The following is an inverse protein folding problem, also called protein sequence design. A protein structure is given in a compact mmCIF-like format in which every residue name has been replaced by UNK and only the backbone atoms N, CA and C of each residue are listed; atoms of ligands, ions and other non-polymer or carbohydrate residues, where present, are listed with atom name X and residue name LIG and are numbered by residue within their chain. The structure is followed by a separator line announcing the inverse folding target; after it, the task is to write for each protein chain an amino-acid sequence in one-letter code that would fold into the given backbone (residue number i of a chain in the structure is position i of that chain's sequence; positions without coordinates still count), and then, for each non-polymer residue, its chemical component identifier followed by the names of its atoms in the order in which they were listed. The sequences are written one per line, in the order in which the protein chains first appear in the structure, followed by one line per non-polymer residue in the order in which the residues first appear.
data_IF_551549560171
#
_entry.id   IF_551549560171
#
_cell.length_a   1.000
_cell.length_b   1.000
_cell.length_c   1.000
_cell.angle_alpha   90.00
_cell.angle_beta   90.00
_cell.angle_gamma   90.00
#
_symmetry.space_group_name_H-M   'P 1'
#
loop_
_entity.id
_entity.type
_entity.pdbx_description
1 polymer ?
#
# COMPACT_ATOMS: atom_id res chain seq x y z
N UNK A 1 48.67 15.08 -8.65
CA UNK A 1 48.99 14.71 -8.07
C UNK A 1 48.13 14.28 -7.11
N UNK A 2 47.39 13.71 -6.35
CA UNK A 2 46.37 13.45 -5.54
C UNK A 2 47.36 13.52 -4.09
N UNK A 3 46.69 14.27 -3.08
CA UNK A 3 47.28 14.37 -1.76
C UNK A 3 47.08 12.95 -1.05
N UNK A 4 48.49 12.42 -0.41
CA UNK A 4 47.63 11.37 0.67
C UNK A 4 46.75 11.94 1.58
N UNK A 5 46.40 12.82 1.90
CA UNK A 5 44.95 12.81 2.61
C UNK A 5 43.77 12.61 1.68
N UNK A 6 43.82 12.54 0.35
CA UNK A 6 42.57 12.57 -0.47
C UNK A 6 42.87 10.99 -0.48
N UNK A 7 43.62 10.41 -0.49
CA UNK A 7 43.85 8.72 -0.62
C UNK A 7 42.95 8.29 0.78
N UNK A 8 43.61 8.81 1.91
CA UNK A 8 43.14 8.32 3.22
C UNK A 8 41.33 8.29 2.96
N UNK A 9 41.15 9.85 2.99
CA UNK A 9 39.39 10.14 3.20
C UNK A 9 38.44 9.29 1.69
N UNK A 10 39.68 8.76 0.73
CA UNK A 10 38.85 7.83 -0.27
C UNK A 10 38.54 6.44 -0.04
N UNK A 11 39.41 6.24 1.01
CA UNK A 11 39.83 4.95 1.55
C UNK A 11 39.17 4.75 2.87
N UNK A 12 38.39 5.56 3.79
CA UNK A 12 37.37 6.09 4.76
C UNK A 12 36.00 5.80 4.03
N UNK A 13 35.95 6.51 2.83
CA UNK A 13 34.86 6.66 2.16
C UNK A 13 33.97 5.09 2.00
N UNK A 14 35.19 4.65 0.70
CA UNK A 14 34.90 3.54 0.08
C UNK A 14 34.63 2.40 1.36
N UNK A 15 34.57 2.24 2.50
CA UNK A 15 34.51 1.25 3.65
C UNK A 15 33.30 1.67 4.57
N UNK A 16 32.31 2.99 3.92
CA UNK A 16 31.21 3.32 4.79
C UNK A 16 30.18 3.26 3.55
N UNK A 17 30.16 1.83 3.63
CA UNK A 17 28.99 1.62 3.03
C UNK A 17 27.50 1.90 3.80
N UNK A 18 27.13 3.09 2.98
CA UNK A 18 25.63 3.54 3.93
C UNK A 18 24.68 2.14 3.36
N UNK A 19 23.82 2.29 4.58
CA UNK A 19 23.17 0.92 4.53
C UNK A 19 22.53 1.44 3.24
N UNK A 20 21.88 0.64 1.94
CA UNK A 20 21.79 0.34 0.93
C UNK A 20 20.06 0.66 1.37
N UNK A 21 19.23 1.87 0.87
CA UNK A 21 18.12 1.91 1.35
C UNK A 21 17.03 0.74 0.33
N UNK A 22 16.49 0.04 1.61
CA UNK A 22 15.65 -0.79 0.86
C UNK A 22 13.98 -0.54 1.38
N UNK A 23 13.17 -0.30 -0.09
CA UNK A 23 12.05 0.16 0.39
C UNK A 23 11.02 -0.76 0.93
N UNK A 24 11.42 -1.95 0.59
CA UNK A 24 10.30 -2.87 1.82
C UNK A 24 10.71 -3.20 3.02
N UNK A 25 11.98 -2.34 3.93
CA UNK A 25 12.14 -2.27 4.90
C UNK A 25 11.79 -1.47 5.63
N UNK A 26 11.16 -0.40 5.13
CA UNK A 26 10.24 0.84 5.78
C UNK A 26 8.73 0.62 5.94
N UNK A 27 8.43 1.31 6.99
CA UNK A 27 6.83 0.99 7.58
C UNK A 27 6.74 2.43 8.21
N UNK A 28 5.18 2.68 8.22
CA UNK A 28 4.82 3.76 9.50
C UNK A 28 4.47 3.25 10.86
N UNK A 29 5.79 3.45 11.65
CA UNK A 29 5.43 3.23 13.13
C UNK A 29 4.10 3.83 13.63
N UNK A 30 3.45 3.59 14.60
CA UNK A 30 2.00 4.12 15.46
C UNK A 30 2.81 5.62 16.02
N UNK A 31 4.01 5.87 16.46
CA UNK A 31 4.35 6.98 16.64
C UNK A 31 4.43 7.89 15.51
N UNK A 32 4.83 7.68 14.16
CA UNK A 32 4.98 7.82 13.56
C UNK A 32 4.19 8.76 12.76
N UNK A 33 2.75 7.86 12.49
CA UNK A 33 1.61 8.25 12.54
C UNK A 33 0.80 9.08 13.04
N UNK A 34 0.67 8.68 14.39
CA UNK A 34 0.38 10.03 15.45
C UNK A 34 0.97 11.42 15.24
N UNK A 35 2.59 11.46 14.57
CA UNK A 35 3.06 13.02 14.51
C UNK A 35 2.28 13.20 13.36
N UNK A 36 2.24 12.56 12.52
CA UNK A 36 2.25 12.72 10.34
C UNK A 36 0.93 13.77 10.60
N UNK A 37 -0.13 13.01 11.37
CA UNK A 37 -1.51 12.68 11.34
C UNK A 37 -1.40 14.61 11.99
N UNK A 38 -0.68 14.54 12.94
CA UNK A 38 -0.86 16.11 13.48
C UNK A 38 -0.38 17.12 13.03
N UNK A 39 0.77 16.93 12.28
CA UNK A 39 1.03 18.30 11.68
C UNK A 39 1.00 18.35 9.76
N UNK A 40 -0.41 17.06 10.15
CA UNK A 40 -1.24 17.48 8.92
C UNK A 40 -2.65 17.74 9.24
N UNK A 41 -2.24 18.61 10.56
CA UNK A 41 -3.79 19.86 11.36
C UNK A 41 -5.25 18.49 11.31
N UNK A 42 -5.02 17.02 11.88
CA UNK A 42 -6.04 15.70 11.75
C UNK A 42 -6.49 16.45 13.38
N UNK A 43 -7.54 16.30 13.70
CA UNK A 43 -8.33 17.39 14.74
C UNK A 43 -7.78 15.23 15.76
N UNK A 44 -8.50 15.55 17.20
CA UNK A 44 -7.72 14.49 18.08
C UNK A 44 -8.98 13.31 18.05
N UNK A 45 -10.04 13.68 17.07
CA UNK A 45 -11.06 12.73 17.20
C UNK A 45 -10.57 11.75 15.94
N UNK A 46 -10.11 12.31 14.78
CA UNK A 46 -10.00 12.01 13.50
C UNK A 46 -8.56 11.21 13.35
N UNK A 47 -7.34 11.34 14.38
CA UNK A 47 -6.28 10.84 14.60
C UNK A 47 -6.53 9.84 15.63
N UNK A 48 -7.54 9.58 16.83
CA UNK A 48 -7.80 8.43 17.28
C UNK A 48 -8.61 7.39 16.76
N UNK A 49 -9.48 8.24 15.81
CA UNK A 49 -10.26 7.02 14.48
C UNK A 49 -8.68 6.54 13.90
N UNK A 50 -8.28 7.23 13.54
CA UNK A 50 -7.16 6.43 11.98
C UNK A 50 -6.41 5.46 12.92
N UNK A 51 -6.23 6.05 14.26
CA UNK A 51 -4.97 4.81 15.16
C UNK A 51 -6.10 3.66 15.71
N UNK A 52 -7.04 3.68 15.60
CA UNK A 52 -7.84 2.86 15.89
C UNK A 52 -8.18 1.48 14.97
N UNK A 53 -8.07 2.42 13.33
CA UNK A 53 -7.75 1.53 12.50
C UNK A 53 -6.57 1.06 12.04
N UNK A 54 -5.36 1.53 12.37
CA UNK A 54 -4.08 1.04 12.58
C UNK A 54 -4.11 -0.23 13.48
N UNK A 55 -4.54 0.35 14.83
CA UNK A 55 -3.83 -0.58 15.89
C UNK A 55 -4.84 -2.28 15.76
N UNK A 56 -6.33 -1.96 15.07
CA UNK A 56 -6.66 -3.02 14.45
C UNK A 56 -6.09 -3.91 13.41
N UNK A 57 -5.55 -3.39 12.21
CA UNK A 57 -4.73 -4.21 11.18
C UNK A 57 -3.40 -4.63 11.79
N UNK A 58 -2.87 -4.20 12.86
CA UNK A 58 -1.63 -4.59 13.30
C UNK A 58 -1.80 -5.96 14.42
N UNK A 59 -2.93 -5.62 14.91
CA UNK A 59 -3.39 -7.06 15.68
C UNK A 59 -4.12 -8.52 14.60
N UNK A 60 -4.87 -7.75 13.67
CA UNK A 60 -4.75 -8.81 12.92
C UNK A 60 -3.84 -9.46 11.95
N UNK A 61 -2.72 -8.62 11.87
CA UNK A 61 -1.88 -9.49 10.84
C UNK A 61 -0.70 -9.59 11.93
N UNK A 62 -0.48 -9.61 12.80
CA UNK A 62 0.49 -10.36 14.22
C UNK A 62 0.59 -11.60 13.64
N UNK A 63 2.37 -11.54 13.55
CA UNK A 63 3.39 -12.96 13.49
C UNK A 63 3.08 -12.96 11.88
N UNK A 64 2.00 -12.60 10.99
CA UNK A 64 2.01 -12.51 9.21
C UNK A 64 3.16 -12.19 8.53
N UNK A 65 3.35 -12.83 7.74
CA UNK A 65 4.66 -12.40 6.89
C UNK A 65 4.94 -12.45 5.73
N UNK A 66 5.01 -11.49 5.32
CA UNK A 66 5.00 -11.01 3.13
C UNK A 66 6.04 -12.34 2.98
N UNK A 67 5.87 -12.70 1.89
CA UNK A 67 6.87 -13.29 1.13
C UNK A 67 8.86 -13.08 1.06
N UNK A 68 8.67 -11.59 1.26
CA UNK A 68 10.24 -11.13 1.81
C UNK A 68 10.74 -11.39 2.84
N UNK A 69 9.90 -12.14 3.75
CA UNK A 69 10.31 -12.25 5.20
C UNK A 69 10.08 -10.95 6.40
N UNK A 70 9.34 -9.23 5.72
CA UNK A 70 8.56 -8.55 6.04
C UNK A 70 7.97 -8.78 7.35
N UNK A 71 7.17 -8.13 8.33
CA UNK A 71 6.22 -7.92 8.97
C UNK A 71 4.71 -7.63 7.54
N UNK A 72 3.90 -8.47 8.03
CA UNK A 72 2.89 -8.33 6.97
C UNK A 72 2.24 -6.52 6.70
N UNK A 73 1.83 -6.60 8.47
CA UNK A 73 1.75 -5.14 8.78
C UNK A 73 2.53 -4.10 7.75
N UNK A 74 3.23 -4.04 7.55
CA UNK A 74 4.56 -2.98 7.26
C UNK A 74 3.67 -2.86 6.04
N UNK A 75 3.06 -3.71 4.82
CA UNK A 75 2.52 -3.15 3.73
C UNK A 75 0.76 -2.42 3.68
N UNK A 76 -0.03 -2.47 4.98
CA UNK A 76 -0.94 -1.38 4.99
C UNK A 76 -0.29 0.07 5.97
N UNK A 77 0.83 -0.29 6.37
CA UNK A 77 1.08 0.66 7.08
C UNK A 77 1.58 1.94 5.93
N UNK A 78 2.30 1.41 5.07
CA UNK A 78 2.99 1.98 3.83
C UNK A 78 1.75 2.54 2.79
N UNK A 79 0.77 2.03 2.94
CA UNK A 79 -0.15 2.04 2.04
C UNK A 79 -1.21 3.26 2.33
N UNK A 80 -1.75 3.16 3.51
CA UNK A 80 -1.67 4.76 4.39
C UNK A 80 -1.02 5.87 4.63
N UNK A 81 0.67 5.61 4.37
CA UNK A 81 1.41 6.73 4.18
C UNK A 81 1.42 7.15 2.82
N UNK A 82 1.27 6.69 1.98
CA UNK A 82 1.32 6.93 0.21
C UNK A 82 -0.25 7.69 0.50
N UNK A 83 -0.97 7.63 1.20
CA UNK A 83 -2.30 8.48 0.99
C UNK A 83 -2.13 9.41 1.71
N UNK A 84 -1.24 9.76 3.10
CA UNK A 84 -1.24 10.71 3.86
C UNK A 84 -0.74 11.74 3.36
N UNK A 85 1.11 11.31 2.76
CA UNK A 85 2.47 11.72 2.32
C UNK A 85 2.29 12.58 1.24
N UNK A 86 1.82 10.90 -0.08
CA UNK A 86 1.84 11.50 -1.35
C UNK A 86 0.81 12.08 -1.59
N UNK A 87 -0.44 11.41 -1.52
CA UNK A 87 -1.66 12.04 -2.05
C UNK A 87 -2.33 13.19 -1.15
N UNK A 88 -1.78 13.69 -0.26
CA UNK A 88 -2.14 14.58 0.80
C UNK A 88 -3.40 14.45 1.11
N UNK A 89 -4.25 12.88 1.53
CA UNK A 89 -5.71 13.12 1.38
C UNK A 89 -5.88 13.66 3.26
N UNK A 90 -6.99 14.11 3.00
CA UNK A 90 -7.96 14.44 4.45
C UNK A 90 -8.58 13.94 4.91
N UNK A 91 -9.85 12.64 3.86
CA UNK A 91 -10.58 12.24 4.49
C UNK A 91 -10.19 10.77 5.56
N UNK A 92 -10.47 10.73 6.56
CA UNK A 92 -10.53 10.45 7.69
C UNK A 92 -10.99 8.36 7.76
N UNK A 93 -12.08 8.34 6.82
CA UNK A 93 -12.54 6.87 6.05
C UNK A 93 -11.58 6.12 4.96
N UNK A 94 -10.95 7.49 3.88
CA UNK A 94 -10.57 7.10 3.46
C UNK A 94 -8.87 6.66 3.80
N UNK A 95 -8.46 6.93 4.69
CA UNK A 95 -7.19 6.35 5.86
C UNK A 95 -7.41 5.47 6.55
N UNK A 96 -8.66 5.30 7.40
CA UNK A 96 -8.71 3.85 7.78
C UNK A 96 -8.94 2.78 6.77
N UNK A 97 -9.49 3.03 5.58
CA UNK A 97 -9.90 2.10 4.58
C UNK A 97 -8.29 1.54 3.83
N UNK A 98 -7.62 2.27 4.03
CA UNK A 98 -6.20 2.33 3.14
C UNK A 98 -5.16 1.17 4.55
N UNK A 99 -5.59 1.32 6.09
CA UNK A 99 -5.16 0.36 6.73
C UNK A 99 -5.63 -0.72 7.18
N UNK A 100 -6.83 -0.92 6.88
CA UNK A 100 -7.66 -2.04 6.80
C UNK A 100 -7.75 -2.97 5.84
N UNK A 101 -7.67 -2.98 4.92
CA UNK A 101 -8.01 -3.06 2.81
C UNK A 101 -7.78 -4.71 3.36
N UNK A 102 -6.97 -5.20 3.88
CA UNK A 102 -6.38 -6.46 3.87
C UNK A 102 -6.95 -7.21 5.19
N UNK A 103 -7.90 -6.60 5.86
CA UNK A 103 -8.36 -7.45 7.38
C UNK A 103 -9.36 -8.22 7.42
N UNK A 104 -10.26 -7.96 6.01
CA UNK A 104 -11.50 -8.97 6.05
C UNK A 104 -10.71 -10.30 4.90
N UNK A 105 -10.13 -10.41 4.17
CA UNK A 105 -9.24 -11.21 3.61
C UNK A 105 -8.56 -12.18 4.83
N UNK A 106 -8.02 -11.54 5.46
CA UNK A 106 -7.23 -12.48 6.48
C UNK A 106 -7.61 -12.45 8.22
N UNK A 107 -8.86 -11.68 8.64
CA UNK A 107 -9.50 -11.90 9.60
C UNK A 107 -10.82 -13.49 9.43
N UNK A 108 -10.76 -14.00 10.48
CA UNK A 108 -12.01 -14.89 10.60
C UNK A 108 -13.19 -14.18 11.72
N UNK A 109 -12.63 -13.35 12.28
CA UNK A 109 -13.39 -12.79 13.28
C UNK A 109 -13.99 -11.17 12.95
N UNK A 110 -13.06 -10.56 12.67
CA UNK A 110 -13.55 -9.01 11.71
C UNK A 110 -14.54 -9.38 10.88
N UNK A 111 -15.69 -8.79 10.58
CA UNK A 111 -16.43 -8.34 9.59
C UNK A 111 -16.47 -7.38 9.07
N UNK A 112 -17.55 -6.92 8.12
CA UNK A 112 -17.98 -5.52 7.40
C UNK A 112 -18.71 -4.79 8.70
N UNK A 113 -19.33 -5.53 9.47
CA UNK A 113 -20.16 -4.84 10.42
C UNK A 113 -19.33 -4.69 11.57
N UNK A 114 -18.51 -4.95 12.06
CA UNK A 114 -17.39 -4.66 12.89
C UNK A 114 -16.71 -3.13 12.46
N UNK A 115 -16.42 -3.42 11.14
CA UNK A 115 -15.95 -2.49 10.40
C UNK A 115 -16.42 -0.97 10.58
N UNK A 116 -17.78 -1.72 9.89
CA UNK A 116 -18.92 -0.30 9.78
C UNK A 116 -19.04 0.22 11.20
N UNK A 117 -19.55 -0.40 12.17
CA UNK A 117 -19.44 -0.04 13.62
C UNK A 117 -18.76 1.09 14.04
N UNK A 118 -17.58 0.73 13.84
CA UNK A 118 -15.91 1.11 14.78
C UNK A 118 -15.37 2.63 13.50
N UNK A 119 -15.42 2.44 12.09
CA UNK A 119 -14.72 3.23 11.23
C UNK A 119 -15.59 3.93 10.25
N UNK A 120 -17.07 3.69 10.09
CA UNK A 120 -18.05 4.47 9.33
C UNK A 120 -18.49 3.27 8.29
N UNK A 121 -19.24 3.55 7.62
CA UNK A 121 -19.96 3.31 6.62
C UNK A 121 -19.15 3.04 5.33
N UNK A 122 -18.94 4.09 5.01
CA UNK A 122 -17.82 4.11 3.90
C UNK A 122 -16.62 3.93 4.25
N UNK A 123 -15.75 3.53 5.27
CA UNK A 123 -14.81 2.33 5.55
C UNK A 123 -15.02 1.57 5.17
N UNK A 124 -16.22 0.98 5.67
CA UNK A 124 -16.69 -0.05 5.34
C UNK A 124 -16.52 -0.77 4.17
N UNK A 125 -17.77 0.00 3.07
CA UNK A 125 -17.19 -0.32 1.98
C UNK A 125 -16.58 -0.10 0.79
N UNK A 126 -15.50 0.83 1.36
CA UNK A 126 -13.92 0.88 0.49
C UNK A 126 -13.52 -0.86 1.22
N UNK A 127 -13.16 -0.88 1.85
CA UNK A 127 -12.50 -2.49 2.42
C UNK A 127 -13.08 -3.13 1.91
N UNK A 128 -14.61 -3.40 1.63
CA UNK A 128 -15.07 -4.80 0.88
C UNK A 128 -14.93 -4.51 -0.58
N UNK A 129 -15.01 -3.19 -1.14
CA UNK A 129 -14.63 -3.34 -2.86
C UNK A 129 -12.81 -3.61 -2.82
N UNK A 130 -12.26 -3.56 -2.01
CA UNK A 130 -10.79 -4.42 -1.69
C UNK A 130 -10.54 -5.85 -2.02
N UNK A 131 -11.56 -6.72 -0.78
CA UNK A 131 -11.36 -7.21 -0.51
C UNK A 131 -11.75 -8.36 -1.47
N UNK A 132 -10.57 -9.81 -1.49
CA UNK A 132 -10.60 -11.01 -2.57
C UNK A 132 -11.11 -11.72 -2.43
N UNK A 133 -11.29 -12.84 -2.98
CA UNK A 133 -11.71 -14.27 -2.76
C UNK A 133 -10.78 -14.81 -2.83
N UNK A 134 -9.71 -14.71 -1.81
CA UNK A 134 -8.26 -15.49 -1.86
C UNK A 134 -7.57 -17.06 -2.26
N UNK A 135 -9.40 -17.40 -2.02
CA UNK A 135 -9.58 -19.06 -1.53
C UNK A 135 -10.02 -19.87 -3.09
N UNK A 136 -9.81 -18.99 -4.11
CA UNK A 136 -10.76 -19.62 -5.20
C UNK A 136 -9.16 -20.29 -6.26
N UNK A 137 -9.02 -21.28 -6.72
CA UNK A 137 -7.82 -22.01 -7.11
C UNK A 137 -8.38 -22.48 -8.74
N UNK A 138 -7.45 -22.28 -9.84
CA UNK A 138 -7.48 -22.74 -10.92
C UNK A 138 -8.40 -21.91 -12.06
N UNK A 139 -9.09 -22.51 -12.93
CA UNK A 139 -10.05 -21.40 -13.51
C UNK A 139 -11.06 -20.82 -12.79
N UNK A 140 -11.33 -21.03 -11.29
CA UNK A 140 -11.97 -20.64 -10.45
C UNK A 140 -11.45 -18.96 -10.01
N UNK A 141 -10.23 -19.03 -10.04
CA UNK A 141 -9.41 -18.05 -9.49
C UNK A 141 -9.36 -16.99 -10.94
N UNK A 142 -9.07 -17.18 -11.91
CA UNK A 142 -8.89 -16.43 -13.20
C UNK A 142 -10.68 -15.80 -12.68
N UNK A 143 -11.82 -16.51 -12.89
CA UNK A 143 -13.15 -15.38 -12.81
C UNK A 143 -12.89 -14.71 -11.96
N UNK A 144 -12.66 -14.99 -10.73
CA UNK A 144 -12.31 -14.70 -9.57
C UNK A 144 -11.85 -13.33 -9.22
N UNK A 145 -10.65 -13.46 -10.19
CA UNK A 145 -10.03 -11.98 -10.59
C UNK A 145 -10.65 -11.01 -11.49
N UNK A 146 -11.63 -11.51 -12.32
CA UNK A 146 -12.33 -11.11 -13.17
C UNK A 146 -13.49 -9.99 -12.63
N UNK A 147 -13.76 -10.85 -11.96
CA UNK A 147 -15.63 -10.47 -11.61
C UNK A 147 -14.84 -9.17 -10.47
N UNK A 148 -13.98 -9.33 -9.57
CA UNK A 148 -13.14 -8.30 -8.73
C UNK A 148 -12.37 -7.07 -9.43
N UNK A 149 -11.99 -7.38 -10.98
CA UNK A 149 -11.69 -5.82 -11.56
C UNK A 149 -13.08 -5.47 -12.20
N UNK A 150 -14.09 -5.97 -12.29
CA UNK A 150 -14.85 -5.25 -12.81
C UNK A 150 -15.72 -5.24 -11.87
N UNK A 151 -16.19 -5.51 -10.71
CA UNK A 151 -16.21 -4.56 -9.53
C UNK A 151 -16.07 -2.96 -9.25
N UNK A 152 -14.58 -3.34 -8.98
CA UNK A 152 -13.48 -2.11 -8.87
C UNK A 152 -14.22 -1.00 -10.57
N UNK A 153 -14.27 -1.64 -11.23
CA UNK A 153 -14.61 -0.46 -12.16
C UNK A 153 -15.45 0.68 -12.43
N UNK A 154 -16.42 -0.02 -11.34
CA UNK A 154 -18.18 0.35 -11.34
C UNK A 154 -17.64 1.32 -9.45
N UNK A 155 -16.89 0.83 -8.96
CA UNK A 155 -16.31 1.50 -7.24
C UNK A 155 -16.90 2.72 -7.22
N UNK A 156 -16.51 3.18 -5.84
CA UNK A 156 -15.86 4.73 -6.13
C UNK A 156 -14.80 5.18 -6.81
N UNK A 157 -14.19 7.00 -6.78
CA UNK A 157 -12.29 7.11 -7.09
C UNK A 157 -12.12 6.21 -5.67
N UNK A 158 -12.34 7.10 -4.60
CA UNK A 158 -11.48 6.35 -3.42
C UNK A 158 -10.75 5.02 -3.42
N UNK A 159 -12.14 3.97 -3.95
CA UNK A 159 -11.81 2.56 -3.99
C UNK A 159 -10.93 2.08 -5.31
N UNK A 160 -10.89 2.59 -6.46
CA UNK A 160 -9.93 2.53 -7.33
C UNK A 160 -8.70 2.89 -6.87
N UNK A 161 -9.05 4.44 -6.46
CA UNK A 161 -7.25 5.31 -5.75
C UNK A 161 -6.44 4.30 -4.94
N UNK A 162 -7.14 3.87 -3.84
CA UNK A 162 -6.74 2.73 -2.92
C UNK A 162 -5.84 1.28 -3.56
N UNK A 163 -6.98 0.45 -4.48
CA UNK A 163 -6.38 -0.22 -5.13
C UNK A 163 -5.24 0.43 -6.17
N UNK A 164 -4.95 1.67 -6.54
CA UNK A 164 -4.21 1.79 -6.99
C UNK A 164 -2.80 2.09 -5.96
N UNK A 165 -2.78 2.16 -4.89
CA UNK A 165 -2.19 2.70 -4.22
C UNK A 165 -1.15 1.23 -3.82
N UNK A 166 -1.95 0.45 -3.36
CA UNK A 166 -2.09 -1.40 -2.72
C UNK A 166 -1.07 -1.43 -4.07
N UNK A 167 -0.98 -1.52 -5.23
CA UNK A 167 -0.05 -2.67 -6.12
C UNK A 167 0.87 -1.03 -6.38
N UNK A 168 1.15 0.14 -5.88
CA UNK A 168 2.39 1.20 -5.76
C UNK A 168 3.22 0.65 -5.09
N UNK A 169 2.74 0.32 -4.01
CA UNK A 169 3.33 -0.28 -2.35
C UNK A 169 4.28 -1.88 -2.76
N UNK A 170 3.25 -2.60 -3.42
CA UNK A 170 3.68 -4.23 -4.03
C UNK A 170 5.15 -4.05 -5.27
N UNK A 171 5.11 -2.69 -5.86
CA UNK A 171 5.85 -2.78 -7.02
C UNK A 171 6.90 -2.05 -6.64
N UNK A 172 6.57 -0.95 -5.10
CA UNK A 172 7.45 -0.66 -4.51
C UNK A 172 8.74 -1.78 -3.93
N UNK A 173 8.01 -3.19 -3.85
CA UNK A 173 8.55 -3.90 -3.09
C UNK A 173 8.92 -5.09 -3.84
N UNK A 174 8.77 -5.22 -5.47
CA UNK A 174 8.95 -6.36 -6.08
C UNK A 174 9.85 -6.90 -6.24
N UNK A 175 11.33 -6.04 -6.07
CA UNK A 175 12.57 -6.65 -6.25
C UNK A 175 12.87 -7.27 -4.97
N UNK A 176 12.25 -7.31 -4.20
CA UNK A 176 12.71 -7.95 -2.84
C UNK A 176 11.52 -9.05 -2.60
N UNK A 177 10.63 -9.75 -3.32
CA UNK A 177 10.04 -10.68 -3.52
C UNK A 177 10.40 -12.10 -4.14
N UNK A 178 11.38 -12.58 -4.31
CA UNK A 178 11.84 -13.81 -5.07
C UNK A 178 10.93 -14.50 -5.37
N UNK A 179 9.66 -14.76 -4.60
CA UNK A 179 8.87 -15.57 -4.97
C UNK A 179 7.76 -15.52 -5.96
N UNK A 180 7.55 -14.19 -6.38
CA UNK A 180 6.34 -13.63 -7.39
C UNK A 180 7.23 -13.09 -8.44
N UNK A 181 6.75 -13.34 -9.76
CA UNK A 181 7.43 -13.57 -10.79
C UNK A 181 6.64 -11.89 -11.24
N UNK A 182 8.01 -11.39 -11.67
CA UNK A 182 7.80 -9.80 -11.67
C UNK A 182 6.85 -9.81 -13.25
N UNK A 183 7.56 -10.21 -14.12
CA UNK A 183 6.66 -10.08 -15.37
C UNK A 183 4.78 -10.47 -15.45
N UNK A 184 4.97 -11.43 -14.46
CA UNK A 184 2.81 -11.88 -14.62
C UNK A 184 2.60 -10.29 -13.94
N UNK A 185 3.35 -9.93 -12.76
CA UNK A 185 2.20 -9.11 -12.00
C UNK A 185 2.28 -7.80 -12.74
N UNK A 186 3.74 -7.35 -13.37
CA UNK A 186 3.50 -6.22 -14.50
C UNK A 186 2.26 -6.41 -15.81
N UNK A 187 2.00 -7.39 -16.16
CA UNK A 187 1.14 -7.76 -16.82
C UNK A 187 -0.05 -7.65 -16.55
N UNK A 188 -0.44 -7.89 -15.46
CA UNK A 188 -1.37 -8.00 -14.65
C UNK A 188 -1.76 -6.55 -14.68
N UNK A 189 -0.90 -5.98 -13.53
CA UNK A 189 -1.54 -4.51 -13.13
C UNK A 189 -1.63 -3.42 -14.41
N UNK A 190 -0.44 -3.43 -16.09
CA UNK A 190 -0.94 -3.25 -17.05
C UNK A 190 -2.31 -3.10 -17.84
N UNK A 191 -2.65 -4.39 -17.30
CA UNK A 191 -3.79 -4.76 -18.10
C UNK A 191 -5.25 -4.66 -17.59
N UNK A 192 -5.09 -5.16 -15.90
CA UNK A 192 -6.54 -4.80 -15.65
C UNK A 192 -6.73 -3.34 -13.95
N UNK A 193 -5.61 -2.66 -13.72
CA UNK A 193 -5.32 -1.70 -13.04
C UNK A 193 -5.73 -0.12 -13.65
N UNK A 194 -4.09 -0.30 -14.29
CA UNK A 194 -4.05 0.83 -15.37
C UNK A 194 -5.64 1.93 -15.50
N UNK A 195 -6.45 0.88 -16.36
CA UNK A 195 -7.52 0.93 -16.75
C UNK A 195 -8.65 1.93 -16.00
N UNK A 196 -8.61 1.51 -14.25
CA UNK A 196 -9.47 2.08 -13.22
C UNK A 196 -9.22 3.48 -13.18
N UNK A 197 -8.13 3.94 -13.58
CA UNK A 197 -7.54 5.52 -13.31
C UNK A 197 -8.33 6.09 -14.96
N UNK A 198 -8.49 5.52 -15.81
CA UNK A 198 -9.41 5.97 -17.27
C UNK A 198 -10.20 6.85 -16.87
N UNK A 199 -10.64 8.21 -17.39
CA UNK A 199 -11.54 8.92 -17.49
C UNK A 199 -11.75 9.73 -16.27
N UNK A 200 -10.83 9.63 -14.98
CA UNK A 200 -10.79 10.12 -13.59
C UNK A 200 -10.08 11.48 -14.46
N UNK A 201 -10.85 12.15 -13.24
CA UNK A 201 -10.16 14.09 -13.53
C UNK A 201 -9.50 14.23 -12.07
N UNK A 202 -9.42 13.08 -11.44
CA UNK A 202 -8.87 13.67 -10.34
C UNK A 202 -7.03 13.25 -10.41
N UNK A 203 -6.41 14.97 -9.95
CA UNK A 203 -5.21 14.55 -9.94
C UNK A 203 -4.21 14.00 -9.74
N UNK A 204 -4.88 12.98 -8.57
CA UNK A 204 -4.31 11.91 -7.82
C UNK A 204 -3.73 10.47 -8.59
N UNK A 205 -4.74 10.15 -9.51
CA UNK A 205 -4.98 9.28 -9.63
C UNK A 205 -4.17 9.25 -11.08
N UNK A 206 -4.01 10.59 -11.89
CA UNK A 206 -2.82 10.67 -12.88
C UNK A 206 -1.11 10.77 -11.69
N UNK A 207 -0.80 11.52 -10.93
CA UNK A 207 0.04 10.93 -10.00
C UNK A 207 0.63 9.13 -9.99
N UNK A 208 -0.70 8.27 -9.78
CA UNK A 208 -0.58 7.25 -9.44
C UNK A 208 -0.12 6.63 -10.32
N UNK A 209 -0.90 6.61 -11.29
CA UNK A 209 -0.80 6.22 -12.65
C UNK A 209 1.19 6.68 -13.42
N UNK A 210 1.23 7.44 -13.50
CA UNK A 210 2.60 7.91 -13.76
C UNK A 210 3.95 7.25 -12.49
N UNK A 211 3.71 7.34 -11.84
CA UNK A 211 4.38 6.18 -10.68
C UNK A 211 4.19 5.04 -10.65
N UNK A 212 3.17 4.43 -10.84
CA UNK A 212 3.57 2.90 -11.31
C UNK A 212 4.08 2.67 -12.65
N UNK A 213 3.66 3.60 -13.63
CA UNK A 213 4.66 3.34 -14.67
C UNK A 213 6.42 3.62 -14.84
N UNK A 214 6.38 4.48 -13.82
CA UNK A 214 8.11 4.58 -13.21
C UNK A 214 8.43 3.53 -12.22
N UNK A 215 7.95 2.80 -11.59
CA UNK A 215 8.39 1.75 -11.12
C UNK A 215 8.24 0.43 -11.81
N UNK A 216 7.29 0.07 -12.41
CA UNK A 216 7.12 -0.44 -13.81
C UNK A 216 8.25 -0.63 -14.60
N UNK A 217 8.45 0.54 -15.38
CA UNK A 217 9.75 0.68 -16.12
C UNK A 217 11.33 0.64 -15.82
N UNK A 218 11.53 0.30 -13.89
CA UNK A 218 12.46 -0.37 -13.84
C UNK A 218 13.18 -1.64 -13.88
N UNK A 219 12.11 -2.83 -14.21
CA UNK A 219 12.07 -4.13 -14.46
C UNK A 219 11.60 -4.31 -16.26
N UNK A 220 11.15 -3.32 -16.82
CA UNK A 220 11.62 -3.83 -18.26
C UNK A 220 12.66 -3.36 -19.07
N UNK A 221 13.82 -2.14 -18.45
CA UNK A 221 15.04 -1.76 -19.05
C UNK A 221 14.88 -0.42 -19.78
#
# INVERSE_FOLDING_TARGET
MFSPYDRKMRRILAKVQLPVFKYNQTFLSRAQAERLLKDRDFTAVEINLIIGAYDMAESVHEGQKRHDGTPYFWHPSRVARICIEELETKDTQVICAALLHDVLEDSQVITSEVIKYNFGEYTSYLVEMLTKDIKAEGTLREMVEHNYVERLKGASEDAKMLKLIDRLDSFRCLEFNAKRNPMKYIIETTKFYFPLAKNSTDPRMEYLVKELQAARNKFLG
#
